data_IF_474582434001
#
_entry.id   IF_474582434001
#
_cell.length_a   1.000
_cell.length_b   1.000
_cell.length_c   1.000
_cell.angle_alpha   90.00
_cell.angle_beta   90.00
_cell.angle_gamma   90.00
#
_symmetry.space_group_name_H-M   'P 1'
#
loop_
_entity.id
_entity.type
_entity.pdbx_description
1 polymer ?
#
# COMPACT_ATOMS: atom_id res chain seq x y z
N UNK A 1 5.92 25.51 13.90
CA UNK A 1 4.98 24.51 14.21
C UNK A 1 3.99 24.06 12.61
N UNK A 2 3.21 24.92 12.52
CA UNK A 2 2.05 25.16 11.38
C UNK A 2 2.79 25.05 9.92
N UNK A 3 3.65 25.77 9.80
CA UNK A 3 4.67 26.12 8.55
C UNK A 3 5.28 24.82 8.14
N UNK A 4 5.94 24.16 9.19
CA UNK A 4 6.83 23.22 9.09
C UNK A 4 5.53 21.85 8.65
N UNK A 5 4.16 21.82 9.22
CA UNK A 5 3.58 20.77 8.96
C UNK A 5 3.41 20.71 7.67
N UNK A 6 2.71 22.08 7.19
CA UNK A 6 2.46 21.70 6.02
C UNK A 6 3.30 21.82 4.59
N UNK A 7 4.82 21.95 5.23
CA UNK A 7 5.89 21.95 4.19
C UNK A 7 6.25 20.24 3.99
N UNK A 8 5.50 19.31 5.22
CA UNK A 8 5.83 18.23 4.92
C UNK A 8 4.64 17.80 3.94
N UNK A 9 3.17 17.82 4.07
CA UNK A 9 1.86 17.99 3.35
C UNK A 9 2.43 18.34 1.85
N UNK A 10 3.12 19.49 1.63
CA UNK A 10 3.31 19.65 0.27
C UNK A 10 4.36 18.34 -0.49
N UNK A 11 5.79 18.64 0.40
CA UNK A 11 6.34 17.29 -0.15
C UNK A 11 6.22 15.75 -0.35
N UNK A 12 5.20 15.34 0.83
CA UNK A 12 4.73 14.34 0.69
C UNK A 12 3.43 13.97 0.02
N UNK A 13 3.02 14.66 -0.16
CA UNK A 13 1.32 14.99 -1.36
C UNK A 13 1.61 14.90 -2.99
N UNK A 14 1.39 13.84 -3.78
CA UNK A 14 1.86 14.54 -4.77
C UNK A 14 1.17 15.34 -5.46
N UNK A 15 1.49 16.23 -6.28
CA UNK A 15 0.86 17.58 -6.56
C UNK A 15 -0.55 17.35 -7.18
N UNK A 16 -1.06 16.80 -8.26
CA UNK A 16 -2.42 16.37 -8.54
C UNK A 16 -3.36 16.12 -7.39
N UNK A 17 -2.78 15.24 -6.12
CA UNK A 17 -3.86 15.15 -5.07
C UNK A 17 -3.81 16.15 -3.74
N UNK A 18 -3.40 17.44 -4.01
CA UNK A 18 -2.84 18.46 -3.25
C UNK A 18 -3.45 19.12 -3.42
N UNK A 19 -4.31 19.29 -2.58
CA UNK A 19 -5.34 20.85 -1.73
C UNK A 19 -3.99 21.83 -2.01
N UNK A 20 -3.95 23.51 -2.30
CA UNK A 20 -3.27 24.20 -2.16
C UNK A 20 -2.58 24.59 -0.56
N UNK A 21 -1.69 24.79 -0.19
CA UNK A 21 -1.30 25.02 0.92
C UNK A 21 -1.54 26.46 1.68
N UNK A 22 -2.07 27.70 0.50
CA UNK A 22 -2.46 28.91 1.17
C UNK A 22 -3.69 28.36 1.39
N UNK A 23 -4.76 27.49 1.01
CA UNK A 23 -6.02 27.39 1.14
C UNK A 23 -6.37 26.62 2.53
N UNK A 24 -5.46 25.58 3.02
CA UNK A 24 -5.55 24.83 3.85
C UNK A 24 -4.99 26.12 5.26
N UNK A 25 -3.89 26.79 4.87
CA UNK A 25 -3.34 28.07 5.39
C UNK A 25 -5.15 28.67 6.01
N UNK A 26 -5.36 29.47 5.16
CA UNK A 26 -6.65 30.20 6.09
C UNK A 26 -7.86 29.74 6.45
N UNK A 27 -7.88 28.39 6.27
CA UNK A 27 -8.67 27.14 7.05
C UNK A 27 -8.34 26.66 8.20
N UNK A 28 -7.18 26.86 8.76
CA UNK A 28 -6.28 26.54 10.16
C UNK A 28 -6.42 28.41 10.89
N UNK A 29 -6.07 29.69 10.10
CA UNK A 29 -6.36 30.50 10.68
C UNK A 29 -7.50 31.39 11.17
N UNK A 30 -8.95 30.18 10.72
CA UNK A 30 -10.55 30.76 10.75
C UNK A 30 -10.74 29.54 11.82
N UNK A 31 -10.29 28.60 11.45
CA UNK A 31 -10.34 27.37 12.66
C UNK A 31 -11.17 27.50 14.30
N UNK A 32 -10.44 28.58 14.90
CA UNK A 32 -10.79 28.90 16.10
C UNK A 32 -12.30 29.58 16.39
N UNK A 33 -12.53 30.23 15.32
CA UNK A 33 -14.13 30.75 15.46
C UNK A 33 -15.25 29.78 14.60
N UNK A 34 -15.02 28.81 13.92
CA UNK A 34 -15.67 28.16 12.95
C UNK A 34 -14.96 27.06 12.56
N UNK A 35 -14.84 25.82 13.46
CA UNK A 35 -13.73 24.73 12.69
C UNK A 35 -15.01 23.96 11.45
N UNK A 36 -16.28 24.05 11.59
CA UNK A 36 -16.94 23.04 10.80
C UNK A 36 -16.54 21.66 11.01
N UNK A 37 -16.15 21.79 12.13
CA UNK A 37 -15.60 19.93 12.63
C UNK A 37 -14.26 19.65 11.53
N UNK A 38 -13.30 20.63 11.33
CA UNK A 38 -12.03 20.52 10.24
C UNK A 38 -10.79 20.72 11.35
N UNK A 39 -10.12 19.88 11.78
CA UNK A 39 -8.98 19.73 12.84
C UNK A 39 -7.93 18.79 12.08
N UNK A 40 -6.54 19.40 12.23
CA UNK A 40 -5.39 19.60 11.65
C UNK A 40 -4.27 19.20 13.09
N UNK A 41 -3.44 18.50 12.53
CA UNK A 41 -2.32 17.63 13.19
C UNK A 41 -1.46 17.60 12.95
N UNK A 42 -0.09 17.91 13.71
CA UNK A 42 1.03 17.93 13.52
C UNK A 42 1.60 16.53 14.58
N UNK A 43 2.16 15.74 13.50
CA UNK A 43 3.42 14.58 14.13
C UNK A 43 4.73 15.27 15.15
N UNK A 44 4.45 14.72 16.26
CA UNK A 44 5.98 15.19 16.77
C UNK A 44 6.78 14.38 17.18
N UNK A 45 7.85 13.97 17.03
CA UNK A 45 9.02 12.69 17.61
C UNK A 45 10.08 13.89 17.81
N UNK A 46 10.40 13.41 19.57
CA UNK A 46 11.45 14.27 19.76
C UNK A 46 11.36 15.66 19.48
N UNK A 47 10.24 16.26 19.97
CA UNK A 47 9.96 17.77 19.49
C UNK A 47 9.86 18.17 18.15
N UNK A 48 10.73 17.39 17.28
CA UNK A 48 10.96 17.95 16.04
C UNK A 48 9.26 17.18 15.49
N UNK A 49 8.61 18.55 14.35
CA UNK A 49 7.47 17.89 13.52
C UNK A 49 7.74 17.03 12.34
N UNK A 50 7.54 16.27 11.99
CA UNK A 50 7.17 14.99 11.29
C UNK A 50 6.40 14.42 10.92
N UNK A 51 5.90 15.36 10.70
CA UNK A 51 4.16 14.97 9.83
C UNK A 51 3.30 15.63 10.12
N UNK A 52 2.06 15.43 8.96
CA UNK A 52 0.71 16.06 8.96
C UNK A 52 -0.38 15.42 8.62
N UNK A 53 -1.50 15.81 9.70
CA UNK A 53 -2.62 15.60 9.32
C UNK A 53 -3.56 16.18 8.86
N UNK A 54 -4.66 16.25 8.53
CA UNK A 54 -5.68 16.60 8.30
C UNK A 54 -7.42 15.78 7.99
N UNK A 55 -8.42 16.31 9.28
CA UNK A 55 -9.55 14.96 8.76
C UNK A 55 -10.49 16.24 9.32
N UNK A 56 -12.02 15.57 9.46
CA UNK A 56 -13.19 16.51 9.27
C UNK A 56 -13.97 15.45 9.95
N UNK A 57 -14.84 16.05 11.21
CA UNK A 57 -16.14 15.22 11.86
C UNK A 57 -17.46 16.10 11.46
N UNK A 58 -18.30 15.18 10.92
CA UNK A 58 -19.38 15.65 10.51
C UNK A 58 -20.82 15.46 11.56
N UNK A 59 -20.55 15.79 11.94
CA UNK A 59 -21.85 15.25 13.25
C UNK A 59 -23.51 15.00 13.17
N UNK A 60 -23.63 16.16 11.98
CA UNK A 60 -25.00 15.32 11.19
C UNK A 60 -24.75 14.14 10.48
N UNK A 61 -24.07 13.32 9.93
CA UNK A 61 -24.02 12.27 9.73
C UNK A 61 -23.57 11.26 10.21
N UNK A 62 -22.80 11.68 11.43
CA UNK A 62 -21.68 11.40 12.68
C UNK A 62 -20.71 10.01 11.49
N UNK A 63 -19.79 10.70 10.78
CA UNK A 63 -19.07 10.33 9.95
C UNK A 63 -17.39 11.13 10.17
N UNK A 64 -16.54 10.65 10.57
CA UNK A 64 -15.00 11.33 10.40
C UNK A 64 -14.89 11.19 9.51
N UNK A 65 -13.99 11.88 8.50
CA UNK A 65 -13.14 11.87 7.56
C UNK A 65 -11.82 12.03 7.77
N UNK A 66 -10.98 11.02 7.31
CA UNK A 66 -9.25 11.29 7.28
C UNK A 66 -9.30 11.51 6.38
N UNK A 67 -8.72 13.18 5.56
CA UNK A 67 -8.05 13.38 4.13
C UNK A 67 -6.86 13.29 3.80
N UNK A 68 -5.95 14.10 4.61
CA UNK A 68 -5.00 13.96 4.35
C UNK A 68 -4.04 13.36 6.02
N UNK A 69 -3.09 12.53 5.40
CA UNK A 69 -1.71 11.80 6.22
C UNK A 69 -0.80 11.71 6.18
N UNK A 70 0.49 12.27 6.30
CA UNK A 70 1.83 12.19 5.80
C UNK A 70 2.30 12.37 6.82
N UNK A 71 3.55 11.75 6.64
CA UNK A 71 4.81 11.67 7.03
C UNK A 71 6.02 12.44 6.32
N UNK A 72 6.91 13.12 7.19
CA UNK A 72 8.57 13.71 6.55
C UNK A 72 9.08 12.46 5.71
N UNK A 73 9.86 12.85 4.42
CA UNK A 73 10.43 11.48 3.92
C UNK A 73 11.79 10.97 4.48
N UNK A 74 12.40 11.67 5.28
CA UNK A 74 13.32 11.06 6.22
C UNK A 74 12.84 10.30 7.50
N UNK A 75 11.73 10.47 7.72
CA UNK A 75 10.42 9.34 8.85
C UNK A 75 9.55 8.57 8.17
N UNK A 76 9.29 8.12 6.72
CA UNK A 76 8.42 7.96 6.66
C UNK A 76 8.53 6.26 6.17
N UNK A 77 8.89 5.63 7.58
CA UNK A 77 9.05 4.39 7.94
C UNK A 77 7.44 3.71 7.75
N UNK A 78 6.99 2.65 8.13
CA UNK A 78 5.55 2.06 8.10
C UNK A 78 5.41 2.25 9.67
N UNK A 79 6.21 2.10 10.13
CA UNK A 79 5.38 2.06 11.91
C UNK A 79 5.41 3.73 11.85
N UNK A 80 5.92 4.31 11.97
CA UNK A 80 5.71 5.87 11.90
C UNK A 80 4.13 6.28 10.94
N UNK A 81 3.90 5.86 9.99
CA UNK A 81 2.90 6.22 9.29
C UNK A 81 1.94 5.28 10.32
N UNK A 82 1.71 3.90 10.38
CA UNK A 82 1.30 3.04 11.44
C UNK A 82 0.37 3.83 12.53
N UNK A 83 1.91 4.22 13.61
CA UNK A 83 1.54 4.66 14.44
C UNK A 83 0.65 6.11 14.45
N UNK A 84 1.36 6.88 13.40
CA UNK A 84 -0.20 7.75 13.34
C UNK A 84 -1.37 8.28 12.68
N UNK A 85 -1.65 7.05 11.85
CA UNK A 85 -3.17 6.49 12.02
C UNK A 85 -3.49 6.02 12.94
N UNK A 86 -3.07 4.98 14.23
CA UNK A 86 -3.76 4.81 15.26
C UNK A 86 -4.17 6.28 16.37
N UNK A 87 -3.29 6.85 16.36
CA UNK A 87 -3.52 8.29 17.04
C UNK A 87 -4.36 8.80 16.87
N UNK A 88 -4.17 8.70 15.10
CA UNK A 88 -5.63 9.69 14.53
C UNK A 88 -7.06 8.85 14.72
N UNK A 89 -6.82 7.91 14.85
CA UNK A 89 -8.17 6.86 14.88
C UNK A 89 -8.91 7.04 16.34
N UNK A 90 -8.11 6.58 17.25
CA UNK A 90 -7.74 6.55 18.59
C UNK A 90 -8.57 7.77 18.88
N UNK A 91 -8.00 9.21 18.76
CA UNK A 91 -8.26 10.35 18.35
C UNK A 91 -9.79 10.57 18.31
N UNK A 92 -10.18 10.33 17.03
CA UNK A 92 -11.43 10.56 16.22
C UNK A 92 -12.43 9.52 17.64
N UNK A 93 -12.18 8.00 17.95
CA UNK A 93 -12.77 7.31 18.53
C UNK A 93 -13.07 7.94 20.41
N UNK A 94 -12.32 8.70 20.31
CA UNK A 94 -12.13 8.99 21.94
C UNK A 94 -12.91 10.23 22.14
N UNK A 95 -12.67 10.93 20.99
CA UNK A 95 -13.67 12.48 21.19
C UNK A 95 -15.20 12.65 20.42
N UNK A 96 -15.19 11.70 19.30
CA UNK A 96 -16.51 11.48 18.87
C UNK A 96 -17.22 10.33 19.08
N UNK A 97 -16.93 8.76 18.53
CA UNK A 97 -17.33 7.82 18.65
C UNK A 97 -18.05 7.72 17.42
N UNK A 98 -17.46 8.17 16.30
CA UNK A 98 -18.50 8.23 15.04
C UNK A 98 -18.79 6.52 14.69
N UNK A 99 -19.89 6.88 14.21
CA UNK A 99 -20.73 5.60 13.40
C UNK A 99 -19.58 5.09 12.20
N UNK A 100 -18.83 5.86 11.47
CA UNK A 100 -17.84 5.65 10.58
C UNK A 100 -17.19 6.75 10.66
N UNK A 101 -15.77 6.10 10.26
CA UNK A 101 -14.22 6.70 10.17
C UNK A 101 -14.23 6.53 8.38
N UNK A 102 -14.01 7.85 7.56
CA UNK A 102 -13.64 7.19 6.32
C UNK A 102 -12.47 7.71 5.56
N UNK A 103 -11.91 7.39 4.50
CA UNK A 103 -10.92 7.95 3.80
C UNK A 103 -10.96 7.51 2.57
N UNK A 104 -10.73 8.58 1.75
CA UNK A 104 -10.70 8.19 0.20
C UNK A 104 -9.15 7.96 -0.20
N UNK A 105 -9.26 7.15 -0.84
CA UNK A 105 -7.91 6.77 -2.05
C UNK A 105 -8.15 6.71 -3.49
N UNK A 106 -6.81 7.16 -3.55
CA UNK A 106 -6.67 7.36 -5.03
C UNK A 106 -6.21 5.79 -5.94
N UNK A 107 -6.96 4.82 -5.97
CA UNK A 107 -6.36 3.49 -6.23
C UNK A 107 -7.26 2.65 -6.39
N UNK A 108 -6.86 1.93 -7.63
CA UNK A 108 -7.97 0.90 -7.98
C UNK A 108 -7.53 -0.42 -7.83
N UNK A 109 -8.46 -1.01 -6.88
CA UNK A 109 -7.37 -2.13 -6.48
C UNK A 109 -7.42 -3.71 -7.37
N UNK A 110 -7.87 -2.86 -8.85
CA UNK A 110 -8.22 -3.86 -9.61
C UNK A 110 -7.33 -4.14 -11.18
N UNK A 111 -6.49 -3.52 -10.50
CA UNK A 111 -5.16 -3.37 -11.20
C UNK A 111 -4.99 -2.27 -12.50
N UNK A 112 -6.07 -1.77 -12.61
CA UNK A 112 -6.04 -0.25 -13.60
C UNK A 112 -4.99 0.75 -13.37
N UNK A 113 -4.40 0.80 -12.16
CA UNK A 113 -3.44 2.08 -11.76
C UNK A 113 -1.94 1.21 -11.10
N UNK A 114 -1.38 1.84 -11.50
CA UNK A 114 0.39 1.07 -11.18
C UNK A 114 0.87 2.30 -9.93
N UNK A 115 0.18 2.75 -9.53
CA UNK A 115 0.25 3.48 -7.97
C UNK A 115 0.75 2.79 -7.10
N UNK A 116 1.80 2.96 -6.74
CA UNK A 116 2.94 1.70 -5.38
C UNK A 116 2.54 2.67 -4.25
N UNK A 117 2.50 3.80 -4.35
CA UNK A 117 2.05 4.39 -2.92
C UNK A 117 0.82 4.21 -2.39
N UNK A 118 0.00 4.49 -3.20
CA UNK A 118 -1.42 4.07 -2.53
C UNK A 118 -1.77 2.81 -2.63
N UNK A 119 -1.31 1.91 -2.97
CA UNK A 119 -0.78 0.74 -2.76
C UNK A 119 -0.62 0.19 -1.44
N UNK A 120 0.45 0.97 -0.81
CA UNK A 120 1.21 0.55 0.37
C UNK A 120 -0.04 1.51 1.58
N UNK A 121 -0.76 2.60 1.45
CA UNK A 121 -1.88 2.87 2.27
C UNK A 121 -2.77 2.23 2.13
N UNK A 122 -3.43 2.13 0.97
CA UNK A 122 -4.58 0.69 1.02
C UNK A 122 -4.24 -0.40 2.38
N UNK A 123 -2.86 -1.05 1.95
CA UNK A 123 -2.77 -1.96 3.41
C UNK A 123 -2.77 -1.94 4.54
N UNK A 124 -2.36 -0.53 4.67
CA UNK A 124 -2.26 -0.30 6.17
C UNK A 124 -3.52 0.56 7.12
N UNK A 125 -4.42 1.14 5.98
CA UNK A 125 -5.71 0.79 6.20
C UNK A 125 -6.52 -0.30 6.32
N UNK A 126 -6.42 -1.48 5.86
CA UNK A 126 -6.56 -2.53 6.05
C UNK A 126 -6.10 -3.22 7.38
N UNK A 127 -4.84 -2.68 7.52
CA UNK A 127 -4.58 -3.52 8.81
C UNK A 127 -5.34 -2.79 9.59
N UNK A 128 -5.10 -1.45 9.99
CA UNK A 128 -5.99 -0.75 10.78
C UNK A 128 -7.73 -0.89 11.26
N UNK A 129 -7.92 -2.02 9.80
CA UNK A 129 -9.35 -2.58 10.13
C UNK A 129 -10.36 -2.02 8.94
N UNK A 130 -10.01 -0.77 8.44
CA UNK A 130 -10.73 -0.04 7.03
C UNK A 130 -10.95 -1.28 5.89
N UNK A 131 -12.19 -1.25 5.68
CA UNK A 131 -12.71 -1.89 4.31
C UNK A 131 -13.04 -1.34 3.31
N UNK A 132 -12.18 -1.68 2.22
CA UNK A 132 -13.03 -0.70 0.88
C UNK A 132 -14.09 -1.30 0.12
N UNK A 133 -15.32 -0.17 -0.05
CA UNK A 133 -16.57 -0.50 -0.42
C UNK A 133 -16.31 -0.85 -2.01
N UNK A 134 -16.97 -1.87 -2.26
CA UNK A 134 -17.55 -2.07 -3.91
C UNK A 134 -18.44 -1.42 -4.43
N UNK A 135 -18.54 -0.33 -4.88
CA UNK A 135 -19.20 0.86 -5.19
C UNK A 135 -18.87 2.01 -5.88
N UNK A 136 -19.40 2.63 -6.74
CA UNK A 136 -18.67 3.83 -7.62
C UNK A 136 -18.51 4.86 -6.71
N UNK A 137 -17.12 5.32 -6.08
CA UNK A 137 -16.94 6.35 -6.24
C UNK A 137 -15.70 7.46 -6.65
N UNK A 138 -16.11 8.86 -6.13
CA UNK A 138 -15.20 9.23 -7.24
C UNK A 138 -15.10 10.86 -6.24
N UNK A 139 -13.65 11.07 -6.28
CA UNK A 139 -12.82 11.97 -5.54
C UNK A 139 -13.06 13.14 -6.58
N UNK A 140 -14.11 14.45 -5.90
CA UNK A 140 -14.23 15.31 -6.42
C UNK A 140 -13.07 16.28 -6.97
N UNK A 141 -13.41 17.11 -7.88
CA UNK A 141 -11.86 18.50 -8.11
C UNK A 141 -11.36 19.00 -6.49
N UNK A 142 -10.41 19.06 -6.56
CA UNK A 142 -9.27 20.04 -5.40
C UNK A 142 -9.74 21.85 -5.74
N UNK A 143 -9.80 21.98 -7.18
CA UNK A 143 -9.65 23.01 -7.81
C UNK A 143 -11.52 23.67 -8.40
N UNK A 144 -11.73 24.79 -7.40
CA UNK A 144 -12.87 24.96 -7.88
C UNK A 144 -13.45 25.56 -9.19
N UNK A 145 -12.29 26.61 -10.31
CA UNK A 145 -12.30 26.76 -11.43
C UNK A 145 -11.91 25.42 -12.26
N UNK A 146 -12.45 23.94 -11.74
CA UNK A 146 -12.21 22.64 -12.47
C UNK A 146 -13.30 21.99 -12.17
N UNK A 147 -14.41 22.48 -11.99
CA UNK A 147 -15.26 21.25 -11.38
C UNK A 147 -15.32 20.12 -11.65
N UNK A 148 -15.05 20.30 -13.16
CA UNK A 148 -14.87 18.73 -13.75
C UNK A 148 -14.16 17.72 -13.93
N UNK A 149 -13.15 18.26 -12.83
CA UNK A 149 -11.99 17.00 -12.90
C UNK A 149 -12.24 16.16 -11.80
N UNK A 150 -13.07 14.84 -12.33
CA UNK A 150 -12.80 14.02 -11.05
C UNK A 150 -12.23 12.98 -11.44
N UNK A 151 -11.89 12.41 -10.17
CA UNK A 151 -11.17 10.99 -10.17
C UNK A 151 -11.77 9.71 -9.53
N UNK A 152 -11.13 8.74 -10.11
CA UNK A 152 -11.11 6.93 -9.80
C UNK A 152 -10.86 7.21 -7.81
N UNK A 153 -11.88 6.33 -7.54
CA UNK A 153 -11.08 6.45 -5.77
C UNK A 153 -12.32 5.40 -5.69
N UNK A 154 -11.88 5.06 -4.31
CA UNK A 154 -12.05 3.73 -3.39
C UNK A 154 -12.45 4.35 -2.26
N UNK A 155 -13.36 4.63 -1.32
CA UNK A 155 -14.10 4.56 -0.36
C UNK A 155 -13.80 3.35 0.97
N UNK A 156 -12.42 3.95 1.64
CA UNK A 156 -12.01 3.12 2.86
C UNK A 156 -13.34 3.34 3.94
N UNK A 157 -13.90 2.39 4.49
CA UNK A 157 -14.78 2.85 5.62
C UNK A 157 -14.34 1.85 6.91
N UNK A 158 -14.00 2.68 8.11
CA UNK A 158 -14.54 1.77 9.39
C UNK A 158 -14.73 2.14 10.27
N UNK A 159 -15.92 1.00 10.63
CA UNK A 159 -16.89 1.17 11.76
C UNK A 159 -17.28 -0.12 12.71
N UNK A 160 -17.36 0.49 13.84
CA UNK A 160 -17.58 -0.58 14.72
C UNK A 160 -18.45 -1.95 14.53
N UNK A 161 -19.17 -1.79 13.66
CA UNK A 161 -19.58 -2.79 12.74
C UNK A 161 -18.79 -3.89 11.92
N UNK A 162 -18.69 -4.89 12.42
CA UNK A 162 -17.92 -5.91 11.55
C UNK A 162 -18.18 -6.26 10.41
N UNK A 163 -19.60 -6.19 10.00
CA UNK A 163 -20.35 -6.61 8.45
C UNK A 163 -19.45 -6.66 7.30
N UNK A 164 -19.79 -7.80 6.85
CA UNK A 164 -18.96 -7.32 5.30
C UNK A 164 -19.68 -6.84 4.52
N UNK A 165 -21.35 -5.76 4.51
CA UNK A 165 -21.95 -5.42 4.31
C UNK A 165 -22.29 -3.95 4.84
N UNK A 166 -22.46 -2.90 3.39
CA UNK A 166 -23.09 -1.91 4.09
C UNK A 166 -24.45 -1.25 3.18
N UNK A 167 -25.43 -0.95 4.05
CA UNK A 167 -26.92 -0.48 3.35
C UNK A 167 -26.58 0.67 1.83
N UNK A 168 -26.73 0.24 1.11
CA UNK A 168 -26.80 1.62 -0.05
C UNK A 168 -27.03 2.64 0.48
N UNK A 169 -28.41 2.72 1.27
CA UNK A 169 -28.87 4.18 1.71
C UNK A 169 -27.82 4.83 2.58
N UNK A 170 -27.24 3.87 3.30
CA UNK A 170 -25.99 4.28 4.35
C UNK A 170 -24.64 4.72 3.71
N UNK A 171 -24.29 3.77 2.59
CA UNK A 171 -23.38 4.33 1.83
C UNK A 171 -23.54 5.31 0.94
N UNK A 172 -24.83 6.08 0.39
CA UNK A 172 -25.06 7.11 -0.20
C UNK A 172 -25.14 8.53 0.60
N UNK A 173 -25.37 8.27 2.08
CA UNK A 173 -25.30 9.45 3.23
C UNK A 173 -23.82 9.72 3.28
N UNK A 174 -23.36 8.70 3.60
CA UNK A 174 -21.75 9.15 3.91
C UNK A 174 -21.00 9.58 2.32
N UNK A 175 -21.11 9.22 1.24
CA UNK A 175 -21.18 10.23 0.00
C UNK A 175 -21.27 11.57 -0.11
N UNK A 176 -22.62 11.65 0.48
CA UNK A 176 -23.26 12.81 0.34
C UNK A 176 -22.61 14.00 1.58
N UNK A 177 -22.43 13.55 2.88
CA UNK A 177 -21.62 14.42 3.71
C UNK A 177 -20.38 14.47 3.56
N UNK A 178 -19.11 13.64 2.12
CA UNK A 178 -18.19 14.04 2.26
C UNK A 178 -18.24 15.27 0.48
N UNK A 179 -19.29 15.25 -0.12
CA UNK A 179 -19.51 16.17 -1.09
C UNK A 179 -20.20 17.45 -0.34
N UNK A 180 -20.98 17.32 0.29
CA UNK A 180 -22.07 18.67 0.69
C UNK A 180 -20.43 19.10 1.84
N UNK A 181 -20.57 18.54 2.98
CA UNK A 181 -20.42 19.06 4.25
C UNK A 181 -18.62 18.92 4.06
N UNK A 182 -18.10 18.36 3.37
CA UNK A 182 -16.56 18.38 3.24
C UNK A 182 -16.24 19.26 2.05
N UNK A 183 -16.48 18.54 0.92
CA UNK A 183 -16.20 19.33 -0.33
C UNK A 183 -16.46 20.78 -0.72
N UNK A 184 -18.36 21.00 -0.62
CA UNK A 184 -19.03 22.05 -0.72
C UNK A 184 -18.51 22.81 0.33
N UNK A 185 -18.38 22.44 1.31
CA UNK A 185 -18.35 23.38 2.58
C UNK A 185 -16.72 24.20 2.58
N UNK A 186 -15.82 23.45 2.02
CA UNK A 186 -14.32 23.41 2.22
C UNK A 186 -14.07 24.85 0.63
N UNK A 187 -15.02 25.09 -0.12
CA UNK A 187 -15.17 26.27 -0.99
C UNK A 187 -15.98 27.90 0.21
N UNK A 188 -16.93 27.42 0.98
CA UNK A 188 -17.79 28.15 1.18
C UNK A 188 -17.21 29.67 1.35
N UNK A 189 -15.65 29.74 1.94
CA UNK A 189 -15.12 30.64 2.23
C UNK A 189 -14.58 31.25 0.58
N UNK A 190 -14.95 30.99 -0.42
CA UNK A 190 -14.38 31.55 -1.86
C UNK A 190 -15.90 31.66 -2.52
N UNK A 191 -15.93 33.21 -2.37
CA UNK A 191 -17.34 33.48 -2.92
C UNK A 191 -17.84 33.61 -4.36
N UNK A 192 -16.62 33.06 -4.97
CA UNK A 192 -16.85 33.21 -7.14
C UNK A 192 -16.80 31.29 -6.86
N UNK A 193 -17.60 31.27 -7.81
CA UNK A 193 -18.07 29.77 -8.54
C UNK A 193 -17.77 28.50 -7.62
N UNK A 194 -18.48 29.10 -6.54
CA UNK A 194 -19.53 27.99 -5.00
C UNK A 194 -20.55 27.48 -6.32
N UNK A 195 -21.60 27.94 -6.72
CA UNK A 195 -22.82 27.20 -7.13
C UNK A 195 -22.67 26.47 -8.36
N UNK A 196 -21.60 26.50 -9.36
CA UNK A 196 -21.28 25.60 -10.33
C UNK A 196 -20.79 24.49 -9.99
N UNK A 197 -19.92 24.33 -9.07
CA UNK A 197 -19.12 23.57 -8.10
C UNK A 197 -20.11 22.52 -7.71
N UNK A 198 -21.11 23.02 -6.52
CA UNK A 198 -21.99 22.59 -5.42
C UNK A 198 -23.18 21.33 -6.98
N UNK A 199 -23.35 21.99 -7.61
CA UNK A 199 -24.03 21.72 -9.13
C UNK A 199 -23.65 20.42 -9.43
N UNK A 200 -22.19 20.64 -9.81
CA UNK A 200 -21.69 19.16 -9.72
C UNK A 200 -21.84 18.03 -9.49
N UNK A 201 -21.31 18.49 -8.05
CA UNK A 201 -21.37 17.22 -6.85
C UNK A 201 -22.78 16.98 -6.72
N UNK A 202 -23.90 17.88 -6.66
CA UNK A 202 -25.37 16.92 -6.75
C UNK A 202 -25.54 15.88 -8.05
N UNK A 203 -25.10 16.37 -9.21
CA UNK A 203 -25.12 15.87 -10.62
C UNK A 203 -24.27 14.61 -10.47
N UNK A 204 -23.20 14.42 -9.81
CA UNK A 204 -22.36 13.52 -9.48
C UNK A 204 -22.90 12.24 -9.03
N UNK A 205 -23.45 13.08 -7.39
CA UNK A 205 -24.20 12.30 -6.48
C UNK A 205 -25.26 11.39 -6.59
N UNK A 206 -26.49 11.94 -7.73
CA UNK A 206 -26.89 11.66 -8.33
C UNK A 206 -26.87 9.89 -8.99
N UNK A 207 -26.05 10.70 -10.25
CA UNK A 207 -25.33 9.02 -10.66
C UNK A 207 -24.82 8.11 -10.30
N UNK A 208 -24.05 8.29 -8.99
CA UNK A 208 -24.15 7.62 -8.18
C UNK A 208 -24.91 6.94 -7.60
N UNK A 209 -25.67 7.50 -6.61
CA UNK A 209 -27.16 7.16 -6.13
C UNK A 209 -27.90 5.86 -7.44
N UNK A 210 -28.30 6.15 -8.48
CA UNK A 210 -28.71 5.68 -9.42
C UNK A 210 -28.32 3.89 -9.58
N UNK A 211 -26.73 3.82 -9.39
CA UNK A 211 -26.07 3.06 -9.67
C UNK A 211 -26.10 1.92 -8.54
N UNK A 212 -25.95 2.67 -7.23
CA UNK A 212 -26.00 1.66 -6.04
C UNK A 212 -27.43 1.59 -6.12
N UNK A 213 -28.75 2.24 -5.98
CA UNK A 213 -29.91 1.32 -5.53
C UNK A 213 -29.75 0.26 -6.81
N UNK A 214 -29.35 0.07 -7.16
CA UNK A 214 -29.11 -1.86 -8.42
C UNK A 214 -28.91 -2.89 -7.20
N UNK A 215 -28.28 -2.30 -6.12
CA UNK A 215 -28.49 -3.16 -4.85
C UNK A 215 -28.44 -2.59 -3.42
N UNK A 216 -29.28 -3.55 -2.40
CA UNK A 216 -29.47 -2.93 -1.08
C UNK A 216 -28.52 -2.49 -0.71
N UNK A 217 -27.57 -3.77 -0.56
CA UNK A 217 -26.36 -3.48 0.07
C UNK A 217 -24.98 -3.43 -0.91
N UNK A 218 -23.81 -2.24 -0.51
CA UNK A 218 -22.87 -2.46 -0.86
C UNK A 218 -21.67 -3.71 0.12
N UNK A 219 -20.81 -4.76 -1.33
CA UNK A 219 -19.96 -5.33 -0.65
C UNK A 219 -18.43 -4.74 -0.05
N UNK A 220 -18.49 -5.04 1.15
CA UNK A 220 -17.10 -4.60 1.83
C UNK A 220 -15.81 -5.39 1.75
N UNK A 221 -14.67 -4.88 1.43
CA UNK A 221 -13.66 -6.30 1.36
C UNK A 221 -12.63 -5.19 2.71
N UNK A 222 -12.24 -5.68 3.86
CA UNK A 222 -11.25 -5.25 4.66
C UNK A 222 -10.71 -6.30 5.36
N UNK A 223 -10.55 -7.74 5.23
CA UNK A 223 -9.79 -8.43 5.75
C UNK A 223 -8.53 -9.38 5.17
N UNK A 224 -7.43 -9.17 5.48
CA UNK A 224 -7.11 -10.28 4.70
C UNK A 224 -7.90 -11.56 5.56
N UNK A 225 -8.03 -12.25 4.82
CA UNK A 225 -9.04 -13.64 4.95
C UNK A 225 -8.08 -14.51 5.59
N UNK A 226 -7.80 -14.54 6.77
CA UNK A 226 -7.15 -16.10 7.55
C UNK A 226 -8.10 -17.46 6.78
N UNK A 227 -8.01 -18.20 5.59
CA UNK A 227 -8.26 -19.23 4.77
C UNK A 227 -9.18 -18.92 3.62
N UNK A 228 -8.58 -18.62 2.66
CA UNK A 228 -8.96 -19.52 1.67
C UNK A 228 -7.73 -18.57 0.47
N UNK A 229 -6.94 -19.48 0.17
CA UNK A 229 -5.73 -18.89 -1.18
C UNK A 229 -5.12 -17.31 -0.68
N UNK A 230 -4.03 -17.52 -0.54
CA UNK A 230 -2.86 -16.52 -0.80
C UNK A 230 -3.16 -16.55 -2.52
N UNK A 231 -4.15 -15.24 -2.90
CA UNK A 231 -4.04 -15.07 -4.45
C UNK A 231 -2.90 -14.93 -4.57
N UNK A 232 -2.38 -15.31 -5.65
CA UNK A 232 -0.64 -14.94 -6.21
C UNK A 232 -1.52 -13.98 -6.83
N UNK A 233 -0.67 -12.86 -5.79
CA UNK A 233 -0.04 -11.73 -6.26
C UNK A 233 1.45 -12.20 -5.71
N UNK A 234 1.65 -13.04 -5.46
CA UNK A 234 3.37 -13.23 -6.00
C UNK A 234 3.01 -12.55 -7.30
N UNK A 235 3.28 -11.41 -7.92
CA UNK A 235 4.07 -11.13 -9.58
C UNK A 235 5.27 -12.72 -9.81
N UNK A 236 4.98 -12.67 -11.04
CA UNK A 236 5.96 -13.61 -11.37
C UNK A 236 7.68 -12.94 -11.44
N UNK A 237 7.82 -12.48 -9.93
CA UNK A 237 9.32 -13.18 -9.86
C UNK A 237 9.19 -14.78 -10.33
N UNK A 238 9.70 -14.87 -11.97
CA UNK A 238 10.63 -15.82 -12.29
C UNK A 238 10.98 -16.55 -10.91
N UNK A 239 10.77 -18.48 -10.54
CA UNK A 239 11.52 -18.44 -9.98
C UNK A 239 13.05 -18.09 -9.97
N UNK A 240 13.46 -17.14 -9.24
CA UNK A 240 14.63 -16.29 -9.38
C UNK A 240 15.73 -17.78 -9.98
N UNK A 241 16.34 -17.87 -10.95
CA UNK A 241 16.95 -18.70 -11.49
C UNK A 241 18.71 -18.33 -10.37
N UNK A 242 18.89 -18.97 -9.74
CA UNK A 242 20.20 -18.27 -9.09
C UNK A 242 20.86 -17.58 -10.44
N UNK A 243 21.56 -15.84 -9.83
CA UNK A 243 21.82 -14.93 -11.01
C UNK A 243 22.74 -15.81 -11.77
N UNK A 244 22.94 -15.38 -13.04
CA UNK A 244 24.00 -15.80 -13.89
C UNK A 244 25.74 -15.95 -13.02
N UNK A 245 25.30 -14.68 -11.98
CA UNK A 245 26.49 -14.68 -11.36
C UNK A 245 26.70 -15.44 -10.01
N UNK A 246 25.83 -16.06 -9.49
CA UNK A 246 26.12 -16.74 -8.25
C UNK A 246 26.70 -18.07 -8.95
N UNK A 247 25.72 -18.75 -10.27
CA UNK A 247 26.35 -19.80 -11.07
C UNK A 247 27.70 -19.77 -11.00
N UNK A 248 27.92 -18.65 -11.94
CA UNK A 248 29.67 -18.39 -12.29
C UNK A 248 30.46 -18.13 -11.27
N UNK A 249 30.04 -17.33 -10.02
CA UNK A 249 30.49 -17.28 -8.64
C UNK A 249 31.29 -18.97 -8.19
N UNK A 250 30.07 -19.72 -7.97
CA UNK A 250 30.67 -21.07 -7.87
C UNK A 250 31.21 -21.91 -8.85
N UNK A 251 30.95 -21.54 -10.54
CA UNK A 251 31.71 -22.37 -11.06
C UNK A 251 33.27 -22.05 -11.14
N UNK A 252 33.63 -20.82 -10.81
CA UNK A 252 35.17 -20.14 -10.61
C UNK A 252 35.55 -20.76 -8.55
N UNK A 253 34.79 -20.95 -7.97
CA UNK A 253 35.37 -21.09 -6.65
C UNK A 253 35.71 -23.04 -6.74
N UNK A 254 34.72 -23.64 -7.81
CA UNK A 254 35.57 -25.55 -7.86
C UNK A 254 36.53 -25.34 -8.94
N UNK A 255 36.86 -24.43 -9.89
CA UNK A 255 37.89 -24.39 -10.56
C UNK A 255 39.07 -24.11 -9.15
N UNK A 256 38.93 -22.69 -8.75
CA UNK A 256 40.57 -22.28 -7.47
C UNK A 256 40.16 -23.46 -6.60
N UNK A 257 39.14 -24.17 -5.96
CA UNK A 257 39.61 -25.95 -5.12
C UNK A 257 40.55 -26.51 -6.13
N UNK A 258 39.87 -26.96 -7.26
CA UNK A 258 40.80 -27.83 -8.16
C UNK A 258 42.14 -27.45 -8.74
N UNK A 259 42.15 -26.51 -8.86
CA UNK A 259 43.43 -25.94 -8.97
C UNK A 259 44.35 -25.61 -7.95
N UNK A 260 44.20 -25.51 -6.75
CA UNK A 260 44.74 -25.67 -5.47
C UNK A 260 45.36 -27.05 -5.46
N UNK A 261 43.98 -28.48 -5.01
CA UNK A 261 44.38 -29.39 -5.12
C UNK A 261 45.26 -30.10 -6.32
N UNK A 262 45.40 -29.73 -7.38
CA UNK A 262 46.18 -30.10 -8.64
C UNK A 262 47.68 -29.46 -8.47
N UNK A 263 47.89 -28.10 -7.66
CA UNK A 263 49.13 -27.71 -7.09
C UNK A 263 49.79 -28.24 -6.29
N UNK A 264 48.89 -28.48 -5.29
CA UNK A 264 49.22 -29.31 -4.00
C UNK A 264 49.99 -31.08 -4.38
N UNK A 265 48.85 -31.38 -5.03
CA UNK A 265 49.95 -33.00 -5.84
C UNK A 265 51.08 -32.24 -6.54
N UNK A 266 51.16 -31.46 -7.16
CA UNK A 266 52.18 -31.27 -8.12
C UNK A 266 54.07 -31.23 -7.22
N UNK A 267 53.08 -30.50 -6.10
CA UNK A 267 54.09 -29.96 -4.95
C UNK A 267 54.83 -31.56 -3.74
N UNK A 268 54.35 -32.82 -4.29
CA UNK A 268 54.64 -34.29 -3.60
C UNK A 268 53.28 -34.16 -2.10
N UNK A 269 52.66 -33.18 -1.91
CA UNK A 269 52.12 -33.57 -0.42
C UNK A 269 51.40 -34.01 -0.09
N UNK A 270 50.42 -34.69 -1.33
CA UNK A 270 49.63 -35.36 -1.47
C UNK A 270 49.54 -36.61 -2.52
N UNK A 271 48.85 -37.53 -2.16
CA UNK A 271 49.19 -38.76 -3.01
C UNK A 271 48.12 -38.58 -4.47
N UNK A 272 48.40 -39.13 -5.03
CA UNK A 272 46.86 -39.21 -6.39
C UNK A 272 45.66 -39.85 -5.56
N UNK A 273 45.67 -40.94 -4.80
CA UNK A 273 44.47 -41.09 -4.30
C UNK A 273 44.00 -40.44 -3.28
N UNK A 274 44.65 -39.28 -2.62
CA UNK A 274 43.88 -38.23 -1.63
C UNK A 274 43.56 -37.22 -2.51
N UNK A 275 44.30 -36.89 -3.59
CA UNK A 275 43.89 -35.91 -4.37
C UNK A 275 42.25 -36.03 -5.01
N UNK A 276 42.14 -37.40 -5.60
CA UNK A 276 41.20 -37.89 -6.40
C UNK A 276 39.60 -37.93 -5.06
N UNK A 277 39.97 -38.46 -3.76
CA UNK A 277 38.93 -38.38 -3.14
C UNK A 277 38.76 -36.99 -2.75
N UNK A 278 39.44 -36.13 -2.40
CA UNK A 278 38.99 -34.60 -2.18
C UNK A 278 38.74 -33.91 -3.05
N UNK A 279 38.95 -34.24 -4.30
CA UNK A 279 38.05 -33.80 -5.06
C UNK A 279 36.42 -34.19 -5.65
N UNK A 280 36.41 -35.38 -5.49
CA UNK A 280 34.91 -35.81 -5.57
C UNK A 280 33.91 -35.42 -4.48
N UNK A 281 34.31 -35.50 -3.30
CA UNK A 281 33.99 -35.30 -1.99
C UNK A 281 33.92 -33.71 -1.89
N UNK A 282 34.28 -32.76 -2.81
CA UNK A 282 34.48 -31.21 -3.41
C UNK A 282 33.08 -31.36 -4.17
N UNK A 283 33.22 -31.79 -5.38
CA UNK A 283 31.90 -32.08 -6.17
C UNK A 283 30.98 -32.48 -5.43
N UNK A 284 30.74 -33.43 -5.11
CA UNK A 284 29.98 -33.72 -3.81
C UNK A 284 29.01 -33.44 -3.26
N UNK A 285 29.92 -32.27 -1.99
CA UNK A 285 29.46 -31.24 -1.29
C UNK A 285 28.64 -29.98 -2.15
N UNK A 286 29.30 -29.83 -3.17
CA UNK A 286 28.63 -28.66 -4.51
C UNK A 286 27.83 -29.30 -4.73
N UNK A 287 27.09 -30.46 -5.18
CA UNK A 287 25.71 -30.68 -5.47
C UNK A 287 25.00 -30.96 -4.68
N UNK A 288 25.16 -31.11 -3.49
CA UNK A 288 24.18 -30.96 -2.31
C UNK A 288 23.64 -30.03 -1.93
N UNK A 289 24.79 -28.54 -1.73
CA UNK A 289 24.56 -27.47 -1.74
C UNK A 289 23.69 -26.48 -2.98
N UNK A 290 23.77 -26.92 -4.01
CA UNK A 290 22.83 -26.86 -5.25
C UNK A 290 21.58 -27.45 -5.05
N UNK A 291 21.68 -28.76 -4.71
CA UNK A 291 20.49 -29.32 -4.44
C UNK A 291 19.42 -28.62 -3.71
N UNK A 292 19.74 -27.99 -2.46
CA UNK A 292 19.53 -27.28 -1.61
C UNK A 292 18.74 -25.76 -1.93
N UNK A 293 19.94 -24.88 -2.71
CA UNK A 293 19.63 -23.84 -2.98
C UNK A 293 18.85 -23.13 -4.06
N UNK A 294 18.79 -24.81 -4.94
CA UNK A 294 17.37 -24.40 -6.15
C UNK A 294 16.41 -24.72 -5.98
N UNK A 295 15.30 -23.82 -5.97
CA UNK A 295 13.88 -23.95 -5.43
C UNK A 295 13.25 -25.24 -6.25
N UNK A 296 12.66 -26.41 -5.69
CA UNK A 296 12.21 -27.54 -6.45
C UNK A 296 11.59 -26.83 -7.64
N UNK A 297 12.47 -27.96 -8.45
CA UNK A 297 11.73 -28.77 -9.75
C UNK A 297 12.65 -29.54 -9.93
N UNK A 298 12.88 -31.08 -9.33
CA UNK A 298 13.66 -32.40 -10.03
C UNK A 298 13.02 -32.54 -11.19
N UNK A 299 13.66 -32.08 -11.96
CA UNK A 299 13.04 -32.45 -13.40
C UNK A 299 14.58 -33.01 -13.84
N UNK A 300 16.20 -32.13 -13.61
CA UNK A 300 17.26 -32.74 -14.03
C UNK A 300 18.30 -33.58 -13.25
N UNK A 301 17.95 -34.11 -11.74
CA UNK A 301 17.82 -35.00 -11.32
C UNK A 301 17.64 -36.49 -11.37
N UNK A 302 15.82 -36.39 -11.86
CA UNK A 302 15.44 -37.29 -12.92
C UNK A 302 16.34 -38.18 -13.65
N UNK A 303 16.64 -37.19 -14.86
CA UNK A 303 17.12 -37.22 -16.42
C UNK A 303 19.11 -37.28 -15.66
N UNK A 304 19.50 -37.26 -14.82
CA UNK A 304 20.45 -37.61 -14.69
C UNK A 304 20.56 -39.01 -13.92
N UNK A 305 19.95 -39.31 -13.43
CA UNK A 305 19.37 -40.86 -13.14
C UNK A 305 19.14 -41.40 -14.45
N UNK A 306 18.26 -41.34 -15.59
CA UNK A 306 18.22 -42.08 -16.34
C UNK A 306 19.60 -41.98 -17.44
N UNK A 307 20.06 -40.79 -17.60
CA UNK A 307 21.28 -41.12 -18.57
C UNK A 307 21.98 -42.19 -17.52
N UNK A 308 22.31 -42.48 -16.39
CA UNK A 308 23.28 -43.04 -15.75
C UNK A 308 23.24 -44.47 -15.65
N UNK A 309 21.67 -44.39 -15.94
CA UNK A 309 21.21 -45.88 -15.86
C UNK A 309 21.10 -46.28 -17.48
N UNK A 310 21.36 -45.77 -18.58
CA UNK A 310 21.42 -45.91 -19.57
C UNK A 310 22.55 -46.34 -20.56
N UNK A 311 23.72 -45.57 -19.66
CA UNK A 311 25.31 -45.33 -19.72
C UNK A 311 25.51 -47.46 -18.82
N UNK A 312 25.09 -47.47 -17.72
CA UNK A 312 25.39 -48.97 -16.50
C UNK A 312 24.54 -49.63 -17.44
N UNK A 313 23.59 -49.80 -18.70
CA UNK A 313 22.70 -50.84 -19.09
C UNK A 313 23.15 -51.09 -20.46
N UNK A 314 24.49 -50.14 -21.27
CA UNK A 314 24.62 -50.32 -22.28
C UNK A 314 26.17 -50.99 -22.02
N UNK A 315 26.74 -51.95 -21.51
CA UNK A 315 27.46 -52.91 -21.19
C UNK A 315 27.42 -54.26 -20.85
#
# INVERSE_FOLDING_TARGET
>A
MTETALAIYAQSTPPYERTKTSEIRSWISESPHNSHGLHFFALKINDRVCGFGELRYIASSDVAIIDYLCVAPPDSSNAAYFTFLEMICGFVQNTWAPSYVVTELLYNPDGSTRDTDNRYWFRMLQLQGFKSTHAPYYQPSLEIDHPDQWRDAVLMVLSADQSEQLEGQRYIRIVKSIFDDHYNSWFSIYRNNSEQYKEKLINKLTQIEIEVRKSPYIKMNGSIRPNTTVEQESKNTDPTFPSIYFTLFNVVIVFLIAGSMFISASYGDLSVSDTILLFSSSVITYLLILSIALPQKITLAAKAGEIVKTLLSAR
#
